data_IF_066613514517
#
_entry.id   IF_066613514517
#
_cell.length_a   1.000
_cell.length_b   1.000
_cell.length_c   1.000
_cell.angle_alpha   90.00
_cell.angle_beta   90.00
_cell.angle_gamma   90.00
#
_symmetry.space_group_name_H-M   'P 1'
#
loop_
_entity.id
_entity.type
_entity.pdbx_description
1 polymer ?
#
# COMPACT_ATOMS: atom_id res chain seq x y z
N UNK A 1 -23.21 5.48 0.92
CA UNK A 1 -22.31 4.67 1.60
C UNK A 1 -21.38 5.83 2.91
N UNK A 2 -21.41 5.15 3.61
CA UNK A 2 -20.56 5.78 5.02
C UNK A 2 -19.51 5.41 5.29
N UNK A 3 -18.34 7.10 4.71
CA UNK A 3 -17.16 6.59 4.66
C UNK A 3 -16.61 6.94 6.27
N UNK A 4 -15.94 5.74 6.52
CA UNK A 4 -15.53 5.99 8.34
C UNK A 4 -13.76 6.44 8.25
N UNK A 5 -13.91 8.19 8.27
CA UNK A 5 -12.45 8.61 8.57
C UNK A 5 -11.73 7.89 9.54
N UNK A 6 -12.41 7.42 10.69
CA UNK A 6 -11.75 6.95 11.47
C UNK A 6 -10.99 5.48 11.33
N UNK A 7 -11.68 4.70 10.61
CA UNK A 7 -10.89 3.53 9.79
C UNK A 7 -10.02 3.70 8.69
N UNK A 8 -10.39 4.88 7.92
CA UNK A 8 -9.47 5.19 7.07
C UNK A 8 -8.00 5.66 7.83
N UNK A 9 -8.22 6.51 8.92
CA UNK A 9 -6.82 6.86 9.51
C UNK A 9 -6.35 5.91 10.24
N UNK A 10 -6.86 5.05 10.68
CA UNK A 10 -6.13 3.24 11.03
C UNK A 10 -5.37 2.81 10.31
N UNK A 11 -6.16 2.93 9.49
CA UNK A 11 -5.32 2.13 7.94
C UNK A 11 -4.55 2.35 7.35
N UNK A 12 -4.26 4.02 7.14
CA UNK A 12 -3.22 4.73 6.86
C UNK A 12 -1.82 4.78 7.86
N UNK A 13 -2.44 4.57 9.51
CA UNK A 13 -1.18 4.53 10.14
C UNK A 13 -0.53 2.98 10.69
N UNK A 14 -1.35 1.86 10.17
CA UNK A 14 -0.84 0.48 9.96
C UNK A 14 -0.06 0.98 8.79
N UNK A 15 -0.11 1.38 7.64
CA UNK A 15 0.58 0.87 6.48
C UNK A 15 1.75 2.00 6.43
N UNK A 16 1.65 3.34 6.85
CA UNK A 16 2.94 3.73 7.07
C UNK A 16 4.32 3.29 8.10
N UNK A 17 3.46 2.62 9.28
CA UNK A 17 4.13 1.79 9.91
C UNK A 17 4.64 0.84 9.69
N UNK A 18 4.35 0.00 8.90
CA UNK A 18 4.52 -1.36 7.99
C UNK A 18 5.39 -0.80 7.15
N UNK A 19 5.30 0.36 6.60
CA UNK A 19 6.14 0.96 5.33
C UNK A 19 7.75 1.12 5.78
N UNK A 20 7.33 2.03 6.56
CA UNK A 20 8.49 2.87 7.97
C UNK A 20 9.27 1.52 8.66
N UNK A 21 9.17 0.41 8.83
CA UNK A 21 9.64 -0.35 9.69
C UNK A 21 10.12 -1.87 8.59
N UNK A 22 9.42 -1.73 7.04
CA UNK A 22 10.22 -2.41 6.53
C UNK A 22 11.38 -1.40 5.72
N UNK A 23 11.60 -0.17 5.70
CA UNK A 23 12.86 0.17 5.42
C UNK A 23 13.69 0.44 6.47
N UNK A 24 13.23 -0.01 7.57
CA UNK A 24 14.31 0.10 8.49
C UNK A 24 14.23 1.32 9.49
N UNK A 25 13.76 2.29 9.07
CA UNK A 25 14.08 3.74 9.48
C UNK A 25 12.51 3.60 11.02
N UNK A 26 13.00 4.34 12.15
CA UNK A 26 12.65 5.54 13.36
C UNK A 26 11.78 5.96 13.02
N UNK A 27 10.79 6.11 13.42
CA UNK A 27 9.63 7.08 13.83
C UNK A 27 11.12 8.41 13.27
N UNK A 28 11.82 9.07 13.89
CA UNK A 28 12.59 10.23 13.72
C UNK A 28 13.06 10.38 12.65
N UNK A 29 13.41 9.25 12.32
CA UNK A 29 13.99 9.46 10.71
C UNK A 29 13.06 9.58 9.82
N UNK A 30 11.58 9.05 9.80
CA UNK A 30 10.42 9.83 8.88
C UNK A 30 10.27 10.75 8.99
N UNK A 31 9.76 11.08 10.27
CA UNK A 31 9.77 12.50 10.69
C UNK A 31 11.20 13.73 10.55
N UNK A 32 11.75 13.57 10.01
CA UNK A 32 13.11 14.34 9.40
C UNK A 32 12.75 14.18 7.69
N UNK A 33 12.35 13.48 7.20
CA UNK A 33 12.35 12.87 5.80
C UNK A 33 11.06 13.86 5.49
N UNK A 34 10.13 13.74 6.37
CA UNK A 34 8.87 14.50 5.64
C UNK A 34 9.20 15.98 6.13
N UNK A 35 9.81 16.13 7.26
CA UNK A 35 10.13 17.72 7.22
C UNK A 35 8.99 17.73 8.39
N UNK A 36 8.54 17.33 9.39
CA UNK A 36 7.40 17.31 10.22
C UNK A 36 8.18 17.23 11.68
N UNK A 37 7.59 17.12 12.68
CA UNK A 37 7.54 17.05 14.25
C UNK A 37 7.37 15.52 14.26
N UNK A 38 8.10 14.54 15.24
CA UNK A 38 8.02 13.30 15.37
C UNK A 38 6.86 12.96 16.36
N UNK A 39 6.16 13.79 17.01
CA UNK A 39 5.12 13.61 17.24
C UNK A 39 3.66 13.43 16.26
N UNK A 40 3.65 14.27 15.60
CA UNK A 40 2.77 14.41 13.95
C UNK A 40 3.17 12.99 13.52
N UNK A 41 4.25 12.15 13.23
CA UNK A 41 4.38 10.68 13.17
C UNK A 41 3.86 9.87 14.10
N UNK A 42 3.84 9.95 15.16
CA UNK A 42 3.17 9.22 16.07
C UNK A 42 1.96 9.09 15.95
N UNK A 43 1.31 10.64 15.89
CA UNK A 43 0.03 10.97 15.58
C UNK A 43 -0.51 9.60 14.43
N UNK A 44 0.21 9.82 13.47
CA UNK A 44 -0.44 9.31 12.11
C UNK A 44 -0.25 7.86 12.20
N UNK A 45 0.58 7.30 12.65
CA UNK A 45 0.49 5.75 13.21
C UNK A 45 -0.34 5.44 13.96
N UNK A 46 -0.80 6.39 14.54
CA UNK A 46 -1.79 5.88 15.76
C UNK A 46 -2.91 5.88 15.80
N UNK A 47 -3.14 6.31 14.21
CA UNK A 47 -4.35 6.73 13.61
C UNK A 47 -5.61 7.68 13.89
N UNK A 48 -4.78 8.76 14.92
CA UNK A 48 -5.66 9.89 15.52
C UNK A 48 -5.21 10.64 14.82
N UNK A 49 -4.48 10.89 13.46
CA UNK A 49 -4.38 12.43 12.60
C UNK A 49 -5.57 12.29 11.50
N UNK A 50 -5.96 13.51 10.88
CA UNK A 50 -6.19 13.47 10.05
C UNK A 50 -5.42 14.71 9.02
N UNK A 51 -4.80 13.83 7.67
CA UNK A 51 -3.69 13.99 7.04
C UNK A 51 -4.27 14.33 6.04
N UNK A 52 -3.72 16.47 5.82
CA UNK A 52 -3.58 17.23 4.81
C UNK A 52 -3.16 16.31 3.64
N UNK A 53 -3.71 16.77 2.14
CA UNK A 53 -3.31 16.08 1.10
C UNK A 53 -1.60 16.54 1.01
N UNK A 54 -1.42 17.67 0.88
CA UNK A 54 0.27 17.52 0.64
C UNK A 54 1.02 17.01 1.36
N UNK A 55 0.65 16.75 2.72
CA UNK A 55 1.81 15.84 3.70
C UNK A 55 1.27 14.46 3.30
N UNK A 56 0.04 14.20 2.85
CA UNK A 56 -0.32 12.52 2.46
C UNK A 56 0.52 12.37 1.17
N UNK A 57 0.61 13.33 0.04
CA UNK A 57 1.75 13.31 -0.75
C UNK A 57 2.68 12.49 -0.57
N UNK A 58 3.40 13.66 0.34
CA UNK A 58 4.58 13.54 0.57
C UNK A 58 4.88 12.27 1.25
N UNK A 59 3.89 11.06 2.30
CA UNK A 59 4.40 10.12 2.96
C UNK A 59 4.01 9.41 2.02
N UNK A 60 3.03 9.36 0.73
CA UNK A 60 3.13 8.22 -0.12
C UNK A 60 4.31 8.26 -1.02
N UNK A 61 5.14 8.97 -1.43
CA UNK A 61 5.99 9.20 -1.94
C UNK A 61 7.45 8.66 -1.53
N UNK A 62 7.71 9.11 -0.10
CA UNK A 62 8.66 8.80 0.83
C UNK A 62 8.47 7.45 1.03
N UNK A 63 7.52 6.62 1.16
CA UNK A 63 7.42 5.34 2.01
C UNK A 63 6.99 4.51 0.80
N UNK A 64 6.66 5.26 -0.60
CA UNK A 64 6.14 4.24 -1.18
C UNK A 64 4.79 3.41 -1.42
N UNK A 65 3.91 3.94 -0.72
CA UNK A 65 2.86 3.17 -0.26
C UNK A 65 2.04 3.63 -1.50
N UNK A 66 1.17 2.25 -2.27
CA UNK A 66 -0.16 2.20 -3.30
C UNK A 66 -1.09 3.15 -2.56
N UNK A 67 -1.68 4.54 -3.69
CA UNK A 67 -2.57 5.02 -2.96
C UNK A 67 -3.77 4.75 -3.12
N UNK A 68 -3.70 3.82 -4.68
CA UNK A 68 -5.03 2.69 -4.57
C UNK A 68 -5.45 2.05 -3.53
N UNK A 69 -4.08 1.27 -2.72
CA UNK A 69 -4.56 0.52 -1.78
C UNK A 69 -5.32 1.03 -0.69
N UNK A 70 -4.80 2.30 -0.40
CA UNK A 70 -5.37 3.25 0.59
C UNK A 70 -7.17 3.56 0.48
N UNK A 71 -7.11 3.73 -0.46
CA UNK A 71 -8.36 4.48 -0.85
C UNK A 71 -9.44 3.61 -1.27
N UNK A 72 -9.30 2.37 -1.64
CA UNK A 72 -10.00 1.56 -2.62
C UNK A 72 -10.09 -0.37 -1.94
N UNK A 73 -9.83 -0.19 -0.77
CA UNK A 73 -9.54 -1.86 -0.16
C UNK A 73 -10.29 -1.78 1.11
N UNK A 74 -10.76 -2.20 1.21
CA UNK A 74 -11.93 -1.85 2.84
C UNK A 74 -11.59 -3.15 4.23
N UNK A 75 -10.53 -4.07 3.46
CA UNK A 75 -9.93 -5.12 4.27
C UNK A 75 -8.23 -4.18 4.63
N UNK A 76 -8.21 -4.20 5.65
CA UNK A 76 -6.54 -3.51 6.37
C UNK A 76 -5.68 -4.59 6.38
N UNK A 77 -5.77 -5.79 6.60
CA UNK A 77 -5.26 -7.18 6.84
C UNK A 77 -4.45 -7.30 4.79
N UNK A 78 -5.49 -7.25 4.01
CA UNK A 78 -5.36 -7.35 2.63
C UNK A 78 -4.82 -6.20 2.41
N UNK A 79 -5.24 -5.42 2.52
CA UNK A 79 -4.41 -4.45 1.94
C UNK A 79 -3.23 -3.98 2.62
N UNK A 80 -2.89 -4.32 3.54
CA UNK A 80 -0.95 -4.33 3.72
C UNK A 80 -0.51 -5.23 2.98
N UNK A 81 -0.90 -6.42 3.10
CA UNK A 81 -0.24 -7.84 2.19
C UNK A 81 -0.26 -7.29 0.54
N UNK A 82 -1.25 -6.37 0.16
CA UNK A 82 -0.97 -5.73 -1.16
C UNK A 82 -0.11 -4.87 -1.41
N UNK A 83 0.10 -3.70 -0.19
CA UNK A 83 0.63 -2.55 -0.66
C UNK A 83 2.18 -3.25 -0.15
N UNK A 84 2.65 -4.08 0.60
CA UNK A 84 4.01 -4.91 0.39
C UNK A 84 4.44 -5.81 -1.02
N UNK A 85 3.43 -5.79 -1.67
CA UNK A 85 3.38 -6.51 -2.38
C UNK A 85 3.92 -5.54 -3.62
N UNK A 86 3.33 -4.47 -3.68
CA UNK A 86 3.87 -3.09 -4.80
C UNK A 86 4.62 -2.39 -4.34
N UNK A 87 5.27 -2.37 -3.30
CA UNK A 87 6.67 -2.15 -2.80
C UNK A 87 7.65 -2.59 -3.78
N UNK A 88 7.35 -3.70 -3.42
CA UNK A 88 8.61 -5.28 -3.72
C UNK A 88 8.59 -5.44 -5.27
N UNK A 89 7.47 -5.27 -5.79
CA UNK A 89 7.54 -4.91 -7.49
C UNK A 89 8.26 -3.85 -7.82
N UNK A 90 8.07 -2.64 -7.28
CA UNK A 90 8.85 -1.42 -7.42
C UNK A 90 10.45 -1.13 -7.38
N UNK A 91 10.92 -2.27 -7.08
CA UNK A 91 12.33 -2.90 -6.70
C UNK A 91 12.50 -3.13 -8.40
N UNK A 92 11.91 -3.97 -8.73
CA UNK A 92 12.08 -4.45 -9.94
C UNK A 92 12.50 -3.35 -11.31
N UNK A 93 13.33 -3.82 -12.13
CA UNK A 93 13.55 -3.40 -13.64
C UNK A 93 12.13 -3.72 -14.41
N UNK A 94 11.85 -2.34 -15.07
CA UNK A 94 10.05 -2.11 -15.76
C UNK A 94 10.16 -3.46 -16.32
N UNK A 95 11.13 -4.64 -17.19
CA UNK A 95 11.14 -5.23 -17.96
C UNK A 95 10.27 -6.82 -17.36
N UNK A 96 10.81 -6.67 -16.37
CA UNK A 96 10.51 -7.79 -15.40
C UNK A 96 8.52 -7.56 -14.11
N UNK A 97 8.63 -6.38 -14.45
CA UNK A 97 7.39 -6.18 -13.99
C UNK A 97 6.22 -6.59 -14.99
N UNK A 98 6.72 -6.02 -16.33
CA UNK A 98 5.82 -5.99 -17.42
C UNK A 98 5.85 -7.74 -17.31
N UNK A 99 6.70 -8.85 -17.39
CA UNK A 99 7.18 -10.37 -17.40
C UNK A 99 5.82 -10.65 -16.32
N UNK A 100 6.15 -10.07 -15.33
CA UNK A 100 5.20 -10.94 -14.10
C UNK A 100 3.88 -10.31 -14.55
N UNK A 101 3.22 -9.00 -15.16
CA UNK A 101 2.05 -8.81 -14.70
C UNK A 101 1.09 -9.56 -16.84
N UNK A 102 1.94 -10.11 -17.78
CA UNK A 102 1.83 -10.73 -18.44
C UNK A 102 1.42 -12.61 -17.95
N UNK A 103 2.54 -12.60 -17.21
CA UNK A 103 2.34 -13.92 -16.90
C UNK A 103 1.22 -14.05 -15.80
N UNK A 104 0.83 -13.28 -15.10
CA UNK A 104 -0.53 -13.17 -14.30
C UNK A 104 -1.52 -13.15 -14.94
N UNK A 105 -1.61 -12.21 -16.21
CA UNK A 105 -2.75 -11.59 -17.36
C UNK A 105 -3.70 -13.56 -18.16
N UNK A 106 -1.93 -14.17 -18.28
CA UNK A 106 -1.73 -15.28 -19.21
C UNK A 106 -2.94 -16.07 -17.97
N UNK A 107 -2.10 -16.31 -16.97
CA UNK A 107 -2.74 -17.50 -15.83
C UNK A 107 -4.19 -17.12 -15.42
N UNK A 108 -4.80 -16.24 -15.44
CA UNK A 108 -6.28 -15.80 -15.50
C UNK A 108 -6.75 -16.31 -16.60
N UNK A 109 -6.35 -16.01 -17.75
CA UNK A 109 -7.44 -16.04 -19.08
C UNK A 109 -7.23 -17.99 -19.08
N UNK A 110 -6.30 -18.62 -18.48
CA UNK A 110 -6.25 -20.18 -18.37
C UNK A 110 -7.00 -20.33 -17.98
N UNK A 111 -7.48 -19.81 -16.31
CA UNK A 111 -8.18 -20.37 -15.36
C UNK A 111 -9.67 -19.73 -15.83
N UNK A 112 -9.85 -18.78 -16.12
CA UNK A 112 -11.34 -18.46 -16.85
C UNK A 112 -11.38 -19.45 -17.73
N UNK A 113 -10.79 -20.13 -18.68
CA UNK A 113 -11.23 -20.83 -19.70
C UNK A 113 -11.40 -21.68 -19.53
N UNK A 114 -11.04 -22.30 -18.01
CA UNK A 114 -10.99 -23.66 -17.24
C UNK A 114 -12.74 -23.52 -16.47
N UNK A 115 -12.84 -22.54 -16.13
CA UNK A 115 -14.84 -22.28 -15.46
C UNK A 115 -14.92 -22.67 -16.51
N UNK A 116 -15.50 -22.26 -17.86
CA UNK A 116 -15.95 -21.65 -18.92
C UNK A 116 -16.35 -23.43 -19.85
N UNK A 117 -15.19 -24.10 -19.38
CA UNK A 117 -15.41 -24.99 -19.90
C UNK A 117 -14.37 -26.43 -19.29
N UNK A 118 -15.32 -27.01 -18.31
CA UNK A 118 -14.84 -27.84 -17.23
C UNK A 118 -14.02 -29.02 -17.89
N UNK A 119 -14.62 -29.76 -19.11
CA UNK A 119 -14.48 -30.62 -19.83
C UNK A 119 -13.00 -30.86 -20.68
N UNK A 120 -12.38 -29.38 -20.50
CA UNK A 120 -11.07 -29.65 -21.01
C UNK A 120 -9.73 -29.55 -20.05
N UNK A 121 -10.37 -30.03 -18.51
CA UNK A 121 -9.11 -29.75 -17.61
C UNK A 121 -8.12 -31.29 -17.31
#
# INVERSE_FOLDING_TARGET
MDYDLNYANQFLGLLVKQAREEKEWDQEYLADELGIDIRTVRKIESGQSNVAYDLLSKIIHALEICPQILFYVDDAEKGMKMDRLYRGLLQLPLEDIKMVAESAYKGRRWLDNQAANPEKA
#
